data_IF_024025561518
#
_entry.id   IF_024025561518
#
_cell.length_a   1.000
_cell.length_b   1.000
_cell.length_c   1.000
_cell.angle_alpha   90.00
_cell.angle_beta   90.00
_cell.angle_gamma   90.00
#
_symmetry.space_group_name_H-M   'P 1'
#
loop_
_entity.id
_entity.type
_entity.pdbx_description
1 polymer ?
#
# COMPACT_ATOMS: atom_id res chain seq x y z
N UNK A 1 -19.52 -38.32 19.52
CA UNK A 1 -19.12 -36.84 20.00
C UNK A 1 -18.16 -36.00 18.90
N UNK A 2 -18.22 -35.23 18.15
CA UNK A 2 -18.15 -34.62 16.85
C UNK A 2 -18.17 -33.12 17.72
N UNK A 3 -16.75 -32.92 18.46
CA UNK A 3 -16.16 -31.78 18.90
C UNK A 3 -15.11 -31.56 17.49
N UNK A 4 -15.89 -30.20 16.73
CA UNK A 4 -15.08 -29.77 15.74
C UNK A 4 -13.46 -29.01 16.32
N UNK A 5 -12.53 -29.68 15.99
CA UNK A 5 -11.42 -29.21 15.44
C UNK A 5 -10.83 -28.37 14.94
N UNK A 6 -10.96 -26.78 14.91
CA UNK A 6 -10.71 -25.90 13.90
C UNK A 6 -10.10 -24.98 15.04
N UNK A 7 -8.65 -25.09 14.91
CA UNK A 7 -7.53 -24.74 16.02
C UNK A 7 -7.39 -23.12 15.14
N UNK A 8 -7.91 -21.82 15.08
CA UNK A 8 -6.99 -20.90 14.30
C UNK A 8 -9.07 -19.87 15.02
N UNK A 9 -8.85 -19.77 15.93
CA UNK A 9 -9.05 -18.20 16.95
C UNK A 9 -8.54 -17.22 15.44
N UNK A 10 -9.37 -17.18 14.72
CA UNK A 10 -9.60 -15.81 13.50
C UNK A 10 -9.34 -14.34 14.51
N UNK A 11 -8.61 -13.90 14.94
CA UNK A 11 -8.59 -13.00 15.53
C UNK A 11 -8.16 -11.65 14.64
N UNK A 12 -9.45 -11.92 13.92
CA UNK A 12 -9.92 -10.47 13.21
C UNK A 12 -11.75 -10.47 12.29
N UNK A 13 -11.50 -9.64 11.11
CA UNK A 13 -12.39 -10.42 10.41
C UNK A 13 -11.94 -10.96 9.17
N UNK A 14 -12.82 -11.53 8.51
CA UNK A 14 -12.98 -13.04 7.22
C UNK A 14 -11.83 -12.33 6.28
N UNK A 15 -12.17 -11.14 6.02
CA UNK A 15 -11.31 -9.88 4.79
C UNK A 15 -9.85 -9.80 5.32
N UNK A 16 -9.86 -9.83 6.47
CA UNK A 16 -8.24 -9.22 6.57
C UNK A 16 -7.13 -10.49 7.05
N UNK A 17 -7.76 -11.74 7.38
CA UNK A 17 -6.92 -13.07 6.81
C UNK A 17 -6.98 -13.00 5.39
N UNK A 18 -8.34 -13.03 4.63
CA UNK A 18 -7.74 -13.26 3.57
C UNK A 18 -6.83 -12.37 2.49
N UNK A 19 -6.86 -10.86 2.92
CA UNK A 19 -5.61 -10.07 2.30
C UNK A 19 -4.35 -10.29 3.02
N UNK A 20 -4.20 -11.09 4.30
CA UNK A 20 -3.10 -11.63 4.86
C UNK A 20 -2.24 -12.85 3.97
N UNK A 21 -3.30 -13.94 3.81
CA UNK A 21 -3.12 -15.33 2.82
C UNK A 21 -2.57 -14.66 1.38
N UNK A 22 -3.48 -13.53 1.13
CA UNK A 22 -2.69 -13.45 -0.34
C UNK A 22 -1.65 -12.94 -0.38
N UNK A 23 -1.58 -11.47 0.43
CA UNK A 23 0.11 -11.03 0.53
C UNK A 23 1.03 -12.23 0.82
N UNK A 24 0.71 -13.15 1.56
CA UNK A 24 1.83 -14.73 2.23
C UNK A 24 1.95 -15.20 0.83
N UNK A 25 0.87 -15.35 -0.11
CA UNK A 25 1.35 -16.42 -1.30
C UNK A 25 1.90 -15.47 -2.38
N UNK A 26 1.79 -14.43 -2.33
CA UNK A 26 2.34 -13.94 -3.25
C UNK A 26 3.29 -13.25 -3.00
N UNK A 27 3.99 -12.82 -2.12
CA UNK A 27 5.31 -13.01 -1.36
C UNK A 27 6.50 -14.09 -1.87
N UNK A 28 5.54 -14.99 -0.94
CA UNK A 28 6.49 -16.79 -1.87
C UNK A 28 6.73 -16.76 -3.28
N UNK A 29 5.42 -16.33 -3.59
CA UNK A 29 5.78 -16.35 -5.47
C UNK A 29 6.84 -15.40 -5.60
N UNK A 30 6.91 -14.13 -5.44
CA UNK A 30 7.89 -12.95 -5.83
C UNK A 30 9.38 -13.91 -4.85
N UNK A 31 9.15 -14.33 -3.77
CA UNK A 31 10.72 -14.85 -3.21
C UNK A 31 11.14 -15.63 -4.31
N UNK A 32 10.06 -16.72 -4.45
CA UNK A 32 10.33 -18.20 -6.17
C UNK A 32 11.31 -17.63 -7.32
N UNK A 33 9.96 -16.90 -7.22
CA UNK A 33 10.97 -15.69 -8.82
C UNK A 33 11.98 -14.92 -8.75
N UNK A 34 12.32 -14.36 -7.88
CA UNK A 34 13.36 -13.86 -7.59
C UNK A 34 14.84 -14.24 -7.35
N UNK A 35 14.63 -15.31 -6.23
CA UNK A 35 15.65 -15.61 -5.63
C UNK A 35 16.25 -17.21 -5.97
N UNK A 36 15.42 -18.24 -5.84
CA UNK A 36 15.09 -19.50 -6.61
C UNK A 36 15.08 -19.84 -8.52
N UNK A 37 14.70 -18.11 -8.96
CA UNK A 37 14.99 -18.96 -10.21
C UNK A 37 15.41 -17.81 -11.02
N UNK A 38 15.62 -16.86 -10.82
CA UNK A 38 16.07 -15.49 -11.09
C UNK A 38 15.20 -14.92 -12.04
N UNK A 39 13.65 -15.14 -12.53
CA UNK A 39 13.02 -14.93 -13.55
C UNK A 39 12.55 -13.70 -13.16
N UNK A 40 12.80 -12.27 -14.53
CA UNK A 40 12.48 -10.84 -13.87
C UNK A 40 11.25 -10.42 -14.26
N UNK A 41 11.07 -11.18 -15.87
CA UNK A 41 9.49 -10.76 -16.33
C UNK A 41 8.67 -11.58 -15.22
N UNK A 42 8.68 -12.56 -14.81
CA UNK A 42 7.56 -13.18 -14.02
C UNK A 42 7.37 -12.40 -12.51
N UNK A 43 9.22 -12.08 -11.94
CA UNK A 43 8.87 -10.90 -10.55
C UNK A 43 7.89 -9.67 -10.90
N UNK A 44 8.29 -8.71 -12.38
CA UNK A 44 7.80 -7.65 -12.54
C UNK A 44 6.09 -8.37 -12.63
N UNK A 45 5.84 -9.03 -13.75
CA UNK A 45 4.03 -9.30 -13.83
C UNK A 45 3.43 -9.35 -12.08
N UNK A 46 4.46 -10.16 -11.36
CA UNK A 46 3.67 -10.62 -10.06
C UNK A 46 3.93 -9.18 -9.10
N UNK A 47 4.26 -8.37 -9.28
CA UNK A 47 4.41 -6.66 -8.89
C UNK A 47 3.29 -6.21 -9.25
N UNK A 48 2.76 -6.15 -10.61
CA UNK A 48 2.10 -5.83 -11.12
C UNK A 48 0.41 -6.29 -10.43
N UNK A 49 0.11 -7.43 -10.50
CA UNK A 49 -0.48 -7.92 -9.74
C UNK A 49 -0.37 -7.65 -8.30
N UNK A 50 0.42 -7.70 -7.75
CA UNK A 50 0.53 -6.92 -6.55
C UNK A 50 -0.47 -5.31 -6.40
N UNK A 51 0.05 -4.62 -7.68
CA UNK A 51 -0.10 -3.26 -7.24
C UNK A 51 -1.70 -3.29 -7.91
N UNK A 52 -2.40 -4.00 -8.55
CA UNK A 52 -3.57 -4.31 -9.23
C UNK A 52 -5.03 -5.09 -7.98
N UNK A 53 -4.39 -5.28 -6.76
CA UNK A 53 -4.97 -6.03 -5.76
C UNK A 53 -4.63 -5.00 -4.84
N UNK A 54 -4.29 -3.67 -5.12
CA UNK A 54 -3.92 -2.45 -4.35
C UNK A 54 -3.48 -3.02 -3.17
N UNK A 55 -1.94 -3.92 -3.21
CA UNK A 55 -1.57 -4.28 -1.71
C UNK A 55 -0.39 -3.13 -1.82
N UNK A 56 -0.40 -2.98 -0.27
CA UNK A 56 0.73 -2.31 0.05
C UNK A 56 2.43 -2.91 -0.62
N UNK A 57 2.81 -2.06 -1.45
CA UNK A 57 4.18 -2.38 -1.71
C UNK A 57 5.58 -2.40 -0.68
N UNK A 58 5.57 -1.36 0.17
CA UNK A 58 6.23 -1.64 1.64
C UNK A 58 5.82 -2.77 2.31
N UNK A 59 5.17 -3.39 2.67
CA UNK A 59 4.80 -4.35 3.49
C UNK A 59 5.28 -5.55 2.65
N UNK A 60 4.86 -5.82 1.31
CA UNK A 60 5.56 -7.01 0.00
C UNK A 60 7.22 -7.22 0.58
N UNK A 61 7.36 -5.53 0.24
CA UNK A 61 9.56 -5.48 0.16
C UNK A 61 9.60 -5.94 1.72
N UNK A 62 9.18 -5.75 3.29
CA UNK A 62 10.02 -5.92 4.15
C UNK A 62 9.28 -7.73 4.31
N UNK A 63 8.44 -8.39 3.72
CA UNK A 63 8.39 -9.37 3.96
C UNK A 63 9.23 -10.40 3.01
N UNK A 64 9.53 -9.92 2.06
CA UNK A 64 10.59 -10.61 1.26
C UNK A 64 11.86 -10.49 1.52
N UNK A 65 12.49 -9.31 2.25
CA UNK A 65 13.76 -8.97 2.52
C UNK A 65 13.96 -9.42 4.07
N UNK A 66 12.61 -9.33 4.62
CA UNK A 66 12.91 -9.40 6.53
C UNK A 66 12.79 -10.94 6.99
N UNK A 67 12.36 -12.16 5.99
CA UNK A 67 11.54 -13.03 6.01
C UNK A 67 12.77 -13.89 5.65
N UNK A 68 13.77 -14.93 6.30
CA UNK A 68 14.39 -15.95 6.02
C UNK A 68 14.19 -17.24 5.34
N UNK A 69 12.58 -17.75 5.62
CA UNK A 69 12.14 -18.83 5.09
C UNK A 69 10.30 -18.43 4.60
N UNK A 70 10.52 -18.20 3.46
CA UNK A 70 9.23 -17.87 3.57
C UNK A 70 7.88 -18.66 3.54
N UNK A 71 8.30 -20.40 3.72
CA UNK A 71 7.15 -20.98 3.88
C UNK A 71 6.87 -21.28 5.14
N UNK A 72 7.74 -20.55 5.98
CA UNK A 72 7.72 -20.44 7.76
C UNK A 72 6.50 -19.39 7.95
N UNK A 73 5.32 -19.94 7.90
CA UNK A 73 3.94 -19.10 8.16
C UNK A 73 4.79 -18.51 9.67
N UNK A 74 4.66 -18.80 10.60
CA UNK A 74 5.29 -18.70 11.87
C UNK A 74 6.09 -16.89 11.45
N UNK A 75 7.47 -17.49 11.17
CA UNK A 75 8.39 -15.79 10.45
C UNK A 75 7.64 -15.07 9.66
N UNK A 76 7.10 -15.61 9.26
CA UNK A 76 6.07 -14.30 7.67
C UNK A 76 5.10 -13.37 8.96
N UNK A 77 4.27 -14.18 10.08
CA UNK A 77 3.12 -13.51 10.64
C UNK A 77 4.39 -12.42 11.71
N UNK A 78 5.56 -12.87 11.91
CA UNK A 78 6.37 -11.75 12.93
C UNK A 78 6.56 -10.73 12.34
N UNK A 79 7.29 -10.66 10.93
CA UNK A 79 7.44 -9.64 10.02
C UNK A 79 6.06 -8.70 9.55
N UNK A 80 5.07 -9.24 9.71
CA UNK A 80 4.02 -8.44 9.13
C UNK A 80 2.73 -8.34 10.29
N UNK A 81 3.38 -8.76 11.55
CA UNK A 81 2.84 -8.43 13.00
C UNK A 81 2.68 -6.57 13.19
N UNK A 82 3.57 -5.87 12.63
CA UNK A 82 4.05 -4.50 12.90
C UNK A 82 2.96 -4.01 11.91
N UNK A 83 2.74 -4.02 10.45
CA UNK A 83 1.58 -3.80 9.84
C UNK A 83 0.64 -3.86 10.03
N UNK A 84 0.36 -4.68 11.04
CA UNK A 84 -1.02 -5.07 11.15
C UNK A 84 -1.49 -4.13 12.24
N UNK A 85 -0.68 -4.27 13.53
CA UNK A 85 -0.72 -2.97 14.53
C UNK A 85 -1.27 -1.86 13.72
N UNK A 86 -0.33 -1.10 13.26
CA UNK A 86 -0.47 0.21 12.36
C UNK A 86 -2.01 0.03 11.54
N UNK A 87 -2.27 -0.76 10.88
CA UNK A 87 -3.31 -0.90 10.43
C UNK A 87 -4.82 -0.70 11.65
N UNK A 88 -4.60 -1.45 12.46
CA UNK A 88 -5.61 -1.32 13.61
C UNK A 88 -5.53 -0.17 14.04
N UNK A 89 -4.59 0.35 14.64
CA UNK A 89 -4.56 1.30 14.77
C UNK A 89 -5.11 2.44 13.55
N UNK A 90 -4.74 3.00 12.76
CA UNK A 90 -4.98 3.79 12.24
C UNK A 90 -6.94 3.60 12.16
N UNK A 91 -7.56 2.39 11.92
CA UNK A 91 -8.72 1.51 11.74
C UNK A 91 -9.43 2.34 12.87
N UNK A 92 -9.13 2.20 14.13
CA UNK A 92 -9.23 2.78 15.18
C UNK A 92 -9.42 4.10 15.58
N UNK A 93 -8.53 4.82 15.23
CA UNK A 93 -8.75 6.66 15.21
C UNK A 93 -9.57 6.88 13.67
N UNK A 94 -9.47 5.99 12.80
CA UNK A 94 -10.60 6.84 11.86
C UNK A 94 -12.27 6.53 12.47
N UNK A 95 -12.36 5.34 13.37
CA UNK A 95 -14.00 5.15 13.82
C UNK A 95 -13.88 6.03 14.76
N UNK A 96 -13.04 6.71 15.70
CA UNK A 96 -13.35 7.18 16.69
C UNK A 96 -13.80 8.83 16.61
N UNK A 97 -14.37 9.15 17.94
CA UNK A 97 -15.34 10.41 17.97
C UNK A 97 -14.66 11.49 17.29
N UNK A 98 -13.78 11.70 17.47
CA UNK A 98 -12.77 12.86 16.98
C UNK A 98 -12.91 12.94 15.04
N UNK A 99 -12.62 11.30 14.61
CA UNK A 99 -13.29 11.50 12.95
C UNK A 99 -14.37 11.56 12.47
N UNK A 100 -15.01 11.20 13.85
CA UNK A 100 -16.84 11.62 13.03
C UNK A 100 -16.83 12.90 13.08
N UNK A 101 -16.82 13.62 14.65
CA UNK A 101 -16.76 15.04 14.35
C UNK A 101 -16.24 15.92 13.34
N UNK A 102 -14.84 15.29 12.70
CA UNK A 102 -14.32 15.98 11.80
C UNK A 102 -15.44 15.82 10.42
N UNK A 103 -16.12 14.33 9.99
CA UNK A 103 -16.69 14.10 9.12
C UNK A 103 -17.84 15.45 8.69
N UNK A 104 -18.81 15.26 10.34
CA UNK A 104 -19.54 16.00 10.31
C UNK A 104 -18.99 18.10 10.16
N UNK A 105 -18.19 18.21 10.83
CA UNK A 105 -17.54 19.63 10.74
C UNK A 105 -17.44 19.99 9.28
N UNK A 106 -16.67 18.67 8.33
CA UNK A 106 -16.89 18.71 6.93
C UNK A 106 -16.38 19.96 6.47
N UNK A 107 -14.87 20.44 6.73
CA UNK A 107 -14.14 21.39 6.53
C UNK A 107 -13.91 20.96 5.03
N UNK A 108 -14.59 21.70 3.74
CA UNK A 108 -13.72 21.36 2.58
C UNK A 108 -12.78 22.51 2.83
N UNK A 109 -11.35 21.41 2.60
CA UNK A 109 -10.21 21.82 2.21
C UNK A 109 -10.59 22.75 1.11
N UNK A 110 -10.89 23.96 1.00
CA UNK A 110 -10.70 25.14 -0.16
C UNK A 110 -9.16 24.70 -0.72
N UNK A 111 -9.79 24.10 -2.20
CA UNK A 111 -8.76 23.48 -3.31
C UNK A 111 -8.05 24.86 -3.53
N UNK A 112 -7.06 25.22 -2.90
CA UNK A 112 -6.67 26.48 -3.50
C UNK A 112 -6.04 26.31 -5.33
N UNK A 113 -7.10 26.71 -5.71
CA UNK A 113 -7.04 27.30 -7.17
C UNK A 113 -5.64 28.01 -7.38
N UNK A 114 -4.69 27.35 -7.66
CA UNK A 114 -3.49 28.35 -7.68
C UNK A 114 -3.87 29.41 -8.93
N UNK A 115 -3.68 30.23 -8.72
CA UNK A 115 -3.87 31.49 -9.78
C UNK A 115 -2.50 30.96 -10.98
N UNK A 116 -3.38 30.60 -12.56
CA UNK A 116 -2.23 31.04 -13.09
C UNK A 116 -1.51 32.44 -13.76
N UNK A 117 -0.39 32.65 -13.41
CA UNK A 117 0.66 34.22 -13.55
C UNK A 117 0.72 34.11 -14.90
N UNK A 118 -0.10 34.59 -15.85
CA UNK A 118 -0.21 34.96 -16.93
C UNK A 118 1.14 36.05 -17.25
N UNK A 119 2.16 35.77 -17.72
CA UNK A 119 3.12 36.63 -17.45
C UNK A 119 2.91 37.25 -19.52
N UNK A 120 2.56 38.27 -19.45
CA UNK A 120 1.71 38.82 -21.33
C UNK A 120 2.97 39.09 -21.95
N UNK A 121 3.04 38.65 -23.19
CA UNK A 121 3.50 39.15 -24.25
C UNK A 121 3.59 40.57 -23.95
N UNK A 122 4.59 41.25 -24.11
CA UNK A 122 4.76 42.48 -24.73
C UNK A 122 5.81 42.54 -25.71
N UNK A 123 5.14 42.45 -26.48
CA UNK A 123 5.94 43.02 -27.65
C UNK A 123 5.95 44.59 -27.64
N UNK A 124 7.12 44.95 -28.47
CA UNK A 124 7.15 46.57 -28.83
C UNK A 124 8.62 46.60 -29.78
N UNK A 125 8.57 47.22 -30.90
CA UNK A 125 8.86 47.54 -32.39
C UNK A 125 10.15 47.18 -33.07
N UNK A 126 10.40 46.76 -33.95
CA UNK A 126 11.41 47.20 -34.70
C UNK A 126 11.18 48.41 -35.12
N UNK A 127 12.59 49.30 -34.74
CA UNK A 127 13.42 50.37 -35.41
C UNK A 127 14.79 50.36 -35.31
N UNK A 128 16.27 50.67 -35.86
CA UNK A 128 16.30 50.95 -36.75
C UNK A 128 17.51 51.30 -36.87
N UNK A 129 18.08 51.33 -38.22
CA UNK A 129 19.94 52.28 -38.10
C UNK A 129 21.25 51.56 -37.16
N UNK A 130 22.23 52.10 -37.52
CA UNK A 130 22.95 51.67 -38.92
C UNK A 130 24.44 52.39 -38.57
N UNK A 131 25.35 51.31 -39.25
CA UNK A 131 26.99 52.08 -39.58
C UNK A 131 27.48 50.28 -39.67
#
# INVERSE_FOLDING_TARGET
>A
MASGCFPHQFEGSFSAFKERQLVFALTRQLADAQFRRGDRSRSERLWQEAAAEAMDPERITRLLYGVHDHDDVAAMEAVDRPFRERQREARRRASGPLARLARLTGRRSARTSRPHRSAGSGQMPLAGSGR
#
